data_IF_862396309297
#
_entry.id   IF_862396309297
#
_cell.length_a   1.000
_cell.length_b   1.000
_cell.length_c   1.000
_cell.angle_alpha   90.00
_cell.angle_beta   90.00
_cell.angle_gamma   90.00
#
_symmetry.space_group_name_H-M   'P 1'
#
loop_
_entity.id
_entity.type
_entity.pdbx_description
1 polymer ?
#
# COMPACT_ATOMS: atom_id res chain seq x y z
N UNK A 1 -7.25 -7.85 -34.81
CA UNK A 1 -6.26 -6.99 -35.16
C UNK A 1 -6.04 -6.00 -34.22
N UNK A 2 -7.41 -4.99 -34.01
CA UNK A 2 -7.12 -3.77 -33.15
C UNK A 2 -7.21 -4.47 -31.76
N UNK A 3 -7.59 -5.46 -31.08
CA UNK A 3 -8.18 -5.86 -29.79
C UNK A 3 -6.92 -5.92 -29.59
N UNK A 4 -5.72 -6.96 -29.84
CA UNK A 4 -4.35 -7.76 -29.29
C UNK A 4 -3.64 -5.48 -29.21
N UNK A 5 -3.78 -5.07 -30.11
CA UNK A 5 -3.00 -3.45 -30.42
C UNK A 5 -3.56 -2.50 -29.02
N UNK A 6 -4.81 -2.46 -28.34
CA UNK A 6 -4.99 -2.36 -27.63
C UNK A 6 -5.05 -2.55 -26.22
N UNK A 7 -5.07 -4.03 -26.21
CA UNK A 7 -3.72 -4.95 -24.73
C UNK A 7 -2.76 -4.57 -25.10
N UNK A 8 -1.92 -4.71 -25.74
CA UNK A 8 -0.56 -4.11 -25.82
C UNK A 8 -0.27 -2.89 -25.33
N UNK A 9 -1.22 -2.25 -25.25
CA UNK A 9 -0.95 -0.58 -25.07
C UNK A 9 -1.87 -0.02 -24.11
N UNK A 10 -2.64 -0.89 -23.64
CA UNK A 10 -3.56 -1.15 -22.36
C UNK A 10 -1.62 -1.64 -21.11
N UNK A 11 -0.99 -2.69 -21.51
CA UNK A 11 -0.07 -2.97 -20.69
C UNK A 11 1.25 -2.39 -20.60
N UNK A 12 1.28 -1.66 -21.41
CA UNK A 12 2.66 -0.67 -21.51
C UNK A 12 2.10 0.88 -20.86
N UNK A 13 0.84 1.10 -20.42
CA UNK A 13 0.43 1.94 -20.07
C UNK A 13 0.47 1.55 -18.29
N UNK A 14 0.20 1.12 -17.82
CA UNK A 14 0.62 0.14 -16.30
C UNK A 14 1.87 0.00 -16.66
N UNK A 15 2.80 -0.83 -17.68
CA UNK A 15 4.35 -0.51 -16.71
C UNK A 15 5.36 0.76 -17.09
N UNK A 16 4.65 1.61 -17.66
CA UNK A 16 4.59 2.70 -17.64
C UNK A 16 4.48 3.40 -15.98
N UNK A 17 3.54 3.17 -15.62
CA UNK A 17 2.79 3.79 -14.49
C UNK A 17 3.50 3.41 -13.17
N UNK A 18 3.76 1.87 -13.02
CA UNK A 18 4.67 1.71 -12.64
C UNK A 18 6.11 2.35 -12.43
N UNK A 19 6.67 2.42 -13.23
CA UNK A 19 8.05 3.20 -13.73
C UNK A 19 8.23 4.27 -13.43
N UNK A 20 7.09 5.31 -13.18
CA UNK A 20 6.91 6.71 -13.14
C UNK A 20 6.62 6.63 -11.80
N UNK A 21 5.80 6.13 -10.77
CA UNK A 21 5.51 5.88 -9.47
C UNK A 21 7.11 5.62 -8.18
N UNK A 22 7.59 4.75 -8.82
CA UNK A 22 8.43 3.81 -8.31
C UNK A 22 9.89 4.42 -8.57
N UNK A 23 9.66 5.61 -9.58
CA UNK A 23 10.72 6.42 -9.94
C UNK A 23 11.53 7.58 -8.93
N UNK A 24 10.73 8.32 -7.88
CA UNK A 24 11.15 8.97 -7.08
C UNK A 24 11.53 8.66 -5.54
N UNK A 25 12.58 9.45 -5.18
CA UNK A 25 12.89 8.93 -3.83
C UNK A 25 11.73 9.42 -2.89
N UNK A 26 11.44 9.98 -2.91
CA UNK A 26 10.23 11.26 -2.58
C UNK A 26 8.31 9.37 -2.14
N UNK A 27 8.49 9.30 -2.98
CA UNK A 27 7.38 8.44 -2.88
C UNK A 27 7.63 7.26 -2.22
N UNK A 28 9.32 6.40 -2.03
CA UNK A 28 9.27 5.35 -1.08
C UNK A 28 9.59 6.17 -0.03
N UNK A 29 9.70 7.52 0.29
CA UNK A 29 9.61 7.78 1.96
C UNK A 29 8.66 7.69 2.47
N UNK A 30 7.72 8.31 1.83
CA UNK A 30 5.72 8.32 2.09
C UNK A 30 5.28 7.15 2.04
N UNK A 31 5.61 6.00 1.36
CA UNK A 31 5.19 4.45 0.90
C UNK A 31 5.77 4.12 2.31
N UNK A 32 6.61 3.81 2.46
CA UNK A 32 7.48 2.84 3.26
C UNK A 32 7.51 3.37 4.21
N UNK A 33 8.94 4.49 4.73
CA UNK A 33 9.60 4.51 5.67
C UNK A 33 8.43 5.86 6.54
N UNK A 34 7.95 6.70 6.18
CA UNK A 34 6.87 7.15 7.13
C UNK A 34 6.38 6.79 7.34
N UNK A 35 4.93 5.58 7.08
CA UNK A 35 4.56 4.44 7.83
C UNK A 35 4.50 3.59 8.62
N UNK A 36 6.48 3.20 8.56
CA UNK A 36 7.40 2.09 9.13
C UNK A 36 7.53 2.71 10.41
N UNK A 37 8.02 4.00 10.60
CA UNK A 37 8.55 5.16 11.92
C UNK A 37 7.19 4.96 12.55
N UNK A 38 6.18 5.34 12.12
CA UNK A 38 4.76 5.70 12.91
C UNK A 38 4.37 3.82 13.30
N UNK A 39 4.60 3.18 12.54
CA UNK A 39 4.07 2.07 13.28
C UNK A 39 4.78 1.63 14.33
N UNK A 40 6.07 1.69 14.25
CA UNK A 40 6.96 1.55 15.43
C UNK A 40 6.61 2.29 16.36
N UNK A 41 6.81 3.04 16.35
CA UNK A 41 5.87 4.53 17.57
C UNK A 41 5.00 3.88 18.28
N UNK A 42 3.47 3.66 17.08
CA UNK A 42 2.11 3.77 17.74
C UNK A 42 2.59 1.89 18.69
N UNK A 43 3.48 0.98 17.96
CA UNK A 43 4.07 0.03 18.60
C UNK A 43 4.60 -0.03 19.94
N UNK A 44 5.60 0.94 19.89
CA UNK A 44 6.32 1.15 21.60
C UNK A 44 5.51 1.95 22.43
N UNK A 45 4.82 3.12 21.90
CA UNK A 45 3.89 3.78 23.10
C UNK A 45 2.72 3.03 23.38
N UNK A 46 2.07 2.62 22.51
CA UNK A 46 0.60 2.22 23.07
C UNK A 46 0.39 0.91 23.15
N UNK A 47 0.79 0.11 22.24
CA UNK A 47 0.47 -1.38 21.84
C UNK A 47 1.10 -2.17 23.07
N UNK A 48 2.28 -1.91 23.61
CA UNK A 48 2.72 -2.32 24.88
C UNK A 48 1.57 -2.29 26.11
N UNK A 49 0.82 -0.83 25.88
CA UNK A 49 0.06 -0.46 27.08
C UNK A 49 -1.12 -1.22 26.78
N UNK A 50 -1.43 -1.35 25.68
CA UNK A 50 -2.80 -2.03 25.67
C UNK A 50 -3.03 -3.48 25.37
N UNK A 51 -1.67 -4.24 25.62
CA UNK A 51 -1.62 -5.49 25.99
C UNK A 51 -1.47 -6.31 27.49
N UNK A 52 -1.35 -5.33 28.45
CA UNK A 52 -1.42 -5.47 29.98
C UNK A 52 -3.48 -5.77 29.75
N UNK A 53 -4.03 -5.50 28.77
CA UNK A 53 -5.46 -5.50 28.70
C UNK A 53 -6.13 -6.52 28.05
N UNK A 54 -5.27 -7.39 26.74
CA UNK A 54 -5.29 -8.64 26.28
C UNK A 54 -7.19 -8.12 25.29
N UNK A 55 -6.81 -6.93 24.10
CA UNK A 55 -7.83 -6.59 23.66
C UNK A 55 -7.63 -7.04 22.36
N UNK A 56 -7.59 -7.63 21.97
CA UNK A 56 -6.82 -8.48 20.51
C UNK A 56 -7.85 -7.76 19.33
N UNK A 57 -9.17 -7.21 19.06
CA UNK A 57 -9.93 -6.37 18.71
C UNK A 57 -8.83 -4.86 18.55
N UNK A 58 -8.36 -4.37 19.40
CA UNK A 58 -7.41 -2.95 19.43
C UNK A 58 -6.21 -2.96 18.70
N UNK A 59 -5.96 -4.21 18.16
CA UNK A 59 -4.38 -4.84 17.50
C UNK A 59 -5.09 -5.02 15.97
N UNK A 60 -6.11 -5.03 15.78
CA UNK A 60 -6.60 -5.57 13.91
C UNK A 60 -6.87 -4.17 13.99
N UNK A 61 -7.38 -2.94 14.63
CA UNK A 61 -7.74 -1.79 14.27
C UNK A 61 -6.24 -0.83 14.21
N UNK A 62 -5.33 -0.97 14.58
CA UNK A 62 -3.40 -0.39 14.84
C UNK A 62 -3.16 -1.04 13.05
N UNK A 63 -3.18 -2.85 12.71
CA UNK A 63 -3.21 -2.74 11.31
C UNK A 63 -3.64 -2.12 10.12
N UNK A 64 -4.91 -0.96 10.08
CA UNK A 64 -5.29 -0.24 9.68
C UNK A 64 -4.76 1.24 9.34
N UNK A 65 -3.92 1.52 10.27
CA UNK A 65 -3.38 2.98 10.41
C UNK A 65 -2.39 3.53 9.47
N UNK A 66 -1.59 2.12 8.88
CA UNK A 66 -0.82 1.81 7.31
C UNK A 66 -1.81 2.51 6.38
N UNK A 67 -2.70 2.25 6.44
CA UNK A 67 -3.75 2.04 4.95
C UNK A 67 -4.00 4.02 5.10
N UNK A 68 -4.05 4.40 6.02
CA UNK A 68 -3.92 6.23 6.19
C UNK A 68 -3.00 6.77 5.04
N UNK A 69 -1.41 6.22 5.51
CA UNK A 69 -0.86 7.14 4.32
C UNK A 69 -0.80 6.59 3.19
N UNK A 70 -1.95 5.76 2.72
CA UNK A 70 -1.81 5.40 1.57
C UNK A 70 -2.75 6.25 0.75
N UNK A 71 -3.65 7.18 1.78
CA UNK A 71 -4.66 8.34 0.60
C UNK A 71 -3.77 9.16 0.72
N UNK A 72 -2.68 9.83 1.40
CA UNK A 72 -1.68 10.98 1.18
C UNK A 72 -0.89 10.68 0.00
N UNK A 73 -0.63 9.59 -0.01
CA UNK A 73 0.03 8.76 -1.65
C UNK A 73 -0.92 8.70 -2.62
N UNK A 74 -1.90 7.95 -3.05
CA UNK A 74 -2.77 8.49 -3.96
C UNK A 74 -3.13 9.83 -4.18
N UNK A 75 -2.94 10.76 -2.94
CA UNK A 75 -3.34 12.40 -3.95
C UNK A 75 -2.30 12.52 -4.01
N UNK A 76 -1.11 12.54 -3.73
CA UNK A 76 0.30 13.34 -4.22
C UNK A 76 0.70 12.69 -5.41
N UNK A 77 0.58 11.13 -5.91
CA UNK A 77 0.18 11.10 -7.21
C UNK A 77 -0.72 11.34 -7.91
N UNK A 78 -1.64 11.46 -7.90
CA UNK A 78 -2.82 12.59 -8.29
C UNK A 78 -2.29 13.76 -8.72
N UNK A 79 -1.49 14.82 -8.29
CA UNK A 79 -1.36 16.01 -8.19
C UNK A 79 -0.11 16.07 -9.13
N UNK A 80 0.65 15.23 -8.77
CA UNK A 80 1.75 15.22 -9.61
C UNK A 80 1.56 14.51 -11.04
N UNK A 81 0.78 13.95 -11.29
CA UNK A 81 -0.11 13.04 -12.43
C UNK A 81 -0.94 14.11 -13.64
N UNK A 82 -1.84 14.66 -12.92
CA UNK A 82 -2.42 16.12 -13.32
C UNK A 82 -1.89 16.74 -13.73
N UNK A 83 -0.56 17.40 -13.63
CA UNK A 83 0.38 18.86 -13.95
C UNK A 83 1.27 18.31 -15.21
N UNK A 84 1.60 16.82 -15.09
CA UNK A 84 2.79 15.94 -16.39
C UNK A 84 2.28 14.92 -17.32
N UNK A 85 1.53 13.70 -16.65
CA UNK A 85 1.50 12.55 -17.16
C UNK A 85 0.28 12.35 -18.08
N UNK A 86 -1.03 12.98 -17.30
CA UNK A 86 -2.22 12.68 -17.58
C UNK A 86 -2.91 12.79 -19.01
N UNK A 87 -2.60 14.07 -19.54
CA UNK A 87 -2.98 15.02 -20.63
C UNK A 87 -1.85 14.45 -21.58
N UNK A 88 -0.88 14.17 -21.73
CA UNK A 88 0.01 13.29 -21.84
C UNK A 88 -0.20 12.19 -22.83
N UNK A 89 -0.49 11.27 -21.90
CA UNK A 89 -0.83 9.89 -21.83
C UNK A 89 -2.02 9.59 -22.49
N UNK A 90 -3.04 10.06 -22.05
CA UNK A 90 -4.56 10.23 -22.91
C UNK A 90 -4.14 10.73 -24.44
N UNK A 91 -3.65 11.64 -24.92
CA UNK A 91 -2.95 12.13 -26.32
C UNK A 91 -1.54 11.00 -26.75
N UNK A 92 -0.86 10.63 -26.51
CA UNK A 92 0.40 9.37 -27.06
C UNK A 92 -0.21 8.23 -27.21
N UNK A 93 -1.06 7.76 -25.83
CA UNK A 93 -1.34 6.31 -26.17
C UNK A 93 -3.00 6.11 -26.85
N UNK A 94 -3.66 6.68 -27.66
CA UNK A 94 -4.86 6.94 -27.81
C UNK A 94 -6.25 6.27 -27.04
N UNK A 95 -5.75 6.05 -25.71
CA UNK A 95 -6.49 5.36 -24.94
C UNK A 95 -7.68 6.27 -24.31
N UNK A 96 -8.74 5.18 -24.19
CA UNK A 96 -9.80 6.11 -23.53
C UNK A 96 -9.82 6.06 -22.11
N UNK A 97 -10.51 7.26 -21.81
CA UNK A 97 -10.12 7.58 -20.05
C UNK A 97 -10.81 6.85 -19.15
N UNK A 98 -11.87 5.86 -19.41
CA UNK A 98 -11.92 4.00 -18.67
C UNK A 98 -10.90 3.56 -18.62
N UNK A 99 -10.31 3.17 -19.81
CA UNK A 99 -8.77 2.74 -19.89
C UNK A 99 -7.98 2.96 -18.94
N UNK A 100 -7.65 4.33 -19.33
CA UNK A 100 -6.46 5.05 -17.83
C UNK A 100 -7.14 4.72 -16.62
N UNK A 101 -8.04 5.11 -16.15
CA UNK A 101 -8.51 5.30 -15.31
C UNK A 101 -8.64 3.71 -14.22
N UNK A 102 -8.85 2.43 -14.91
CA UNK A 102 -9.09 0.95 -14.74
C UNK A 102 -7.17 0.87 -14.19
N UNK A 103 -6.48 1.29 -15.76
CA UNK A 103 -4.43 1.34 -15.54
C UNK A 103 -4.28 1.71 -13.93
N UNK A 104 -4.32 2.87 -13.36
CA UNK A 104 -4.49 3.30 -12.65
C UNK A 104 -4.64 2.67 -11.31
N UNK A 105 -6.02 2.74 -10.99
CA UNK A 105 -6.40 1.55 -10.17
C UNK A 105 -5.76 0.59 -9.99
N UNK A 106 -5.69 -0.46 -11.07
CA UNK A 106 -4.62 -1.45 -10.69
C UNK A 106 -3.70 -1.34 -9.87
N UNK A 107 -2.80 -0.20 -10.47
CA UNK A 107 -1.46 0.04 -9.96
C UNK A 107 -1.22 0.27 -8.75
N UNK A 108 -2.34 1.30 -8.44
CA UNK A 108 -2.21 1.93 -7.02
C UNK A 108 -2.48 0.55 -6.32
N UNK A 109 -3.43 0.07 -6.48
CA UNK A 109 -4.07 -0.98 -5.65
C UNK A 109 -2.87 -2.64 -5.55
N UNK A 110 -2.12 -2.65 -6.94
CA UNK A 110 -1.37 -3.65 -6.59
C UNK A 110 0.11 -3.01 -5.59
N UNK A 111 0.30 -1.48 -5.50
CA UNK A 111 1.45 -0.72 -4.87
C UNK A 111 1.05 -1.05 -3.68
N UNK A 112 0.19 -0.43 -3.24
CA UNK A 112 -0.74 -0.73 -1.96
C UNK A 112 -1.02 -1.79 -1.16
N UNK A 113 -1.27 -2.85 -2.23
CA UNK A 113 -1.40 -4.12 -1.48
C UNK A 113 0.04 -5.07 -0.73
N UNK A 114 1.02 -3.90 -1.78
CA UNK A 114 2.41 -5.09 -1.49
C UNK A 114 3.11 -4.34 -0.71
N UNK A 115 2.62 -3.12 0.08
CA UNK A 115 3.06 -2.37 1.14
C UNK A 115 2.84 -2.63 2.39
N UNK A 116 1.64 -2.97 2.46
CA UNK A 116 0.69 -3.82 3.64
C UNK A 116 1.34 -5.36 3.96
N UNK A 117 1.56 -5.48 2.96
CA UNK A 117 2.32 -7.00 3.17
C UNK A 117 3.39 -6.61 3.67
N UNK A 118 4.58 -6.02 3.49
CA UNK A 118 5.82 -5.27 4.09
C UNK A 118 5.29 -4.60 5.45
N UNK A 119 4.76 -3.92 5.94
CA UNK A 119 4.45 -3.74 6.74
C UNK A 119 3.67 -4.53 8.06
N UNK A 120 2.81 -5.46 7.71
CA UNK A 120 2.54 -6.91 8.13
C UNK A 120 4.00 -7.41 8.44
N UNK A 121 4.66 -7.67 7.70
CA UNK A 121 5.73 -8.52 7.74
C UNK A 121 7.12 -8.37 8.41
N UNK A 122 6.87 -6.56 8.55
CA UNK A 122 7.84 -5.94 9.67
C UNK A 122 7.49 -6.04 11.07
N UNK A 123 6.27 -5.90 11.19
CA UNK A 123 4.83 -5.77 12.53
C UNK A 123 5.69 -7.42 13.48
N UNK A 124 5.66 -8.41 12.28
CA UNK A 124 5.44 -9.60 12.25
C UNK A 124 7.43 -9.93 13.48
N UNK A 125 8.31 -9.01 12.56
CA UNK A 125 9.76 -9.19 12.58
C UNK A 125 9.99 -8.47 13.88
N UNK A 126 9.60 -7.70 14.75
CA UNK A 126 9.41 -6.86 15.72
C UNK A 126 9.18 -7.67 17.03
N UNK A 127 8.07 -8.04 16.54
CA UNK A 127 7.40 -8.95 17.44
C UNK A 127 7.99 -10.58 17.67
N UNK A 128 8.65 -10.83 16.98
CA UNK A 128 9.61 -12.03 17.23
C UNK A 128 10.62 -11.56 18.24
N UNK A 129 11.19 -10.53 18.02
CA UNK A 129 12.38 -9.95 18.68
C UNK A 129 11.87 -9.23 20.20
N UNK A 130 10.81 -9.33 20.25
CA UNK A 130 9.88 -9.30 21.61
C UNK A 130 9.64 -10.82 22.17
N UNK A 131 9.66 -10.45 23.89
CA UNK A 131 9.26 -11.86 24.69
C UNK A 131 7.72 -11.76 24.84
N UNK A 132 6.89 -11.33 23.83
CA UNK A 132 5.50 -11.36 23.93
C UNK A 132 5.09 -11.54 22.69
N UNK A 133 5.05 -12.17 22.40
CA UNK A 133 4.51 -12.80 20.55
C UNK A 133 3.48 -13.18 20.19
N UNK A 134 3.14 -11.05 20.16
CA UNK A 134 1.30 -10.31 20.19
C UNK A 134 0.76 -10.84 18.53
N UNK A 135 1.35 -10.36 17.25
CA UNK A 135 1.11 -10.47 16.07
C UNK A 135 1.15 -12.17 15.88
N UNK A 136 1.73 -13.09 16.22
CA UNK A 136 1.82 -14.30 16.47
C UNK A 136 0.62 -15.12 17.15
N UNK A 137 -0.22 -14.26 18.24
CA UNK A 137 -1.26 -14.68 18.98
C UNK A 137 -2.23 -14.19 17.87
N UNK A 138 -2.32 -12.91 17.74
CA UNK A 138 -3.46 -12.46 16.65
C UNK A 138 -3.33 -13.30 15.02
N UNK A 139 -2.24 -13.78 14.75
CA UNK A 139 -2.68 -14.45 13.34
C UNK A 139 -3.22 -15.74 13.39
N UNK A 140 -2.65 -16.61 14.73
CA UNK A 140 -3.44 -17.61 15.51
C UNK A 140 -5.02 -17.66 15.85
N UNK A 141 -5.34 -16.26 16.20
CA UNK A 141 -6.47 -16.29 16.35
C UNK A 141 -7.31 -16.30 15.28
N UNK A 142 -6.90 -15.44 14.02
CA UNK A 142 -7.43 -15.27 13.04
C UNK A 142 -7.79 -16.42 12.23
N UNK A 143 -6.86 -17.45 12.39
CA UNK A 143 -6.78 -18.84 12.07
C UNK A 143 -8.02 -19.78 12.59
N UNK A 144 -7.80 -19.51 13.74
CA UNK A 144 -9.07 -20.66 14.47
C UNK A 144 -10.69 -19.71 14.20
N UNK A 145 -10.70 -18.74 13.97
CA UNK A 145 -11.80 -18.35 13.23
C UNK A 145 -11.68 -18.66 11.73
N UNK A 146 -11.62 -18.51 11.11
CA UNK A 146 -11.28 -19.66 9.53
C UNK A 146 -11.37 -20.79 9.20
N UNK A 147 -11.74 -21.70 10.46
CA UNK A 147 -12.27 -23.04 10.32
C UNK A 147 -13.85 -22.73 10.94
#
# INVERSE_FOLDING_TARGET
MKISQNYKMFNRCISYMFKTILKTSQTYIYMVVAPIILITFVYFFWYQQMLKTSRYIMISSFTIIPALFLLFLGSFIICEWRDSVFLKYLKNFGLNKLQFMAALLIVLFTITFAIIWLIVGYLFLIDLTHQEHIVQNWFNFITLFSQ
#
